data_IF_286741268971
#
_entry.id   IF_286741268971
#
_cell.length_a   1.000
_cell.length_b   1.000
_cell.length_c   1.000
_cell.angle_alpha   90.00
_cell.angle_beta   90.00
_cell.angle_gamma   90.00
#
_symmetry.space_group_name_H-M   'P 1'
#
loop_
_entity.id
_entity.type
_entity.pdbx_description
1 polymer ?
#
# COMPACT_ATOMS: atom_id res chain seq x y z
N UNK A 1 15.03 13.24 -6.17
CA UNK A 1 14.47 14.26 -5.32
C UNK A 1 13.17 15.06 -6.51
N UNK A 2 12.64 14.63 -7.20
CA UNK A 2 11.17 15.47 -7.61
C UNK A 2 10.36 16.08 -6.75
N UNK A 3 11.22 17.54 -6.38
CA UNK A 3 10.35 18.51 -5.97
C UNK A 3 9.56 18.99 -6.97
N UNK A 4 8.23 18.59 -6.93
CA UNK A 4 7.53 19.44 -8.15
C UNK A 4 6.71 20.61 -7.27
N UNK A 5 7.79 22.02 -7.53
CA UNK A 5 7.14 23.43 -7.05
C UNK A 5 6.13 23.74 -7.97
N UNK A 6 4.86 24.05 -7.78
CA UNK A 6 3.96 24.50 -8.60
C UNK A 6 3.35 25.54 -7.87
N UNK A 7 3.15 26.83 -8.12
CA UNK A 7 2.90 28.14 -7.15
C UNK A 7 3.43 27.94 -6.12
N UNK A 8 4.27 27.56 -5.42
CA UNK A 8 4.90 28.25 -4.06
C UNK A 8 4.49 27.45 -3.18
N UNK A 9 4.05 25.97 -3.25
CA UNK A 9 3.33 24.98 -2.08
C UNK A 9 4.29 23.97 -2.19
N UNK A 10 4.89 23.58 -0.65
CA UNK A 10 5.39 21.93 -0.87
C UNK A 10 4.48 21.39 -0.68
N UNK A 11 4.41 20.38 -0.92
CA UNK A 11 3.29 19.13 -0.72
C UNK A 11 4.12 18.14 -0.16
N UNK A 12 3.78 17.82 0.96
CA UNK A 12 3.95 16.87 2.13
C UNK A 12 3.23 15.82 1.48
N UNK A 13 3.93 14.88 1.27
CA UNK A 13 3.46 13.41 1.31
C UNK A 13 3.54 12.83 2.53
N UNK A 14 2.40 12.18 3.19
CA UNK A 14 1.86 11.10 3.84
C UNK A 14 0.60 11.12 4.13
N UNK A 15 -0.41 11.74 3.45
CA UNK A 15 -1.97 11.21 3.80
C UNK A 15 -2.64 11.58 4.62
N UNK A 16 -1.94 12.54 6.19
CA UNK A 16 -2.60 12.33 6.96
C UNK A 16 -3.24 14.34 7.37
N UNK A 17 -4.63 14.03 7.25
CA UNK A 17 -4.87 15.28 7.62
C UNK A 17 -3.97 16.13 9.19
N UNK A 18 -3.88 17.60 9.24
CA UNK A 18 -3.45 18.23 10.64
C UNK A 18 -4.30 18.86 11.14
N UNK A 19 -6.11 18.52 10.97
CA UNK A 19 -7.01 18.43 11.47
C UNK A 19 -7.50 17.58 12.52
N UNK A 20 -7.58 17.97 13.89
CA UNK A 20 -8.30 16.81 14.74
C UNK A 20 -8.87 15.73 14.73
N UNK A 21 -8.56 14.65 15.59
CA UNK A 21 -8.92 13.53 15.84
C UNK A 21 -10.13 13.50 15.28
N UNK A 22 -10.64 13.01 13.96
CA UNK A 22 -11.49 11.59 13.86
C UNK A 22 -10.66 10.36 14.52
N UNK A 23 -11.47 9.88 15.12
CA UNK A 23 -11.05 8.37 15.91
C UNK A 23 -10.63 7.32 14.61
N UNK A 24 -9.70 7.40 14.83
CA UNK A 24 -8.83 6.38 13.53
C UNK A 24 -9.37 4.98 13.47
N UNK A 25 -10.61 4.84 13.01
CA UNK A 25 -11.39 3.28 13.39
C UNK A 25 -9.90 2.12 12.94
N UNK A 26 -9.82 1.19 14.12
CA UNK A 26 -9.04 0.24 13.89
C UNK A 26 -9.27 -0.61 12.55
N UNK A 27 -9.95 -0.15 11.32
CA UNK A 27 -9.94 -0.65 10.27
C UNK A 27 -8.73 -1.08 9.17
N UNK A 28 -7.43 -0.45 10.02
CA UNK A 28 -6.31 -0.47 8.64
C UNK A 28 -5.89 -1.79 9.29
N UNK A 29 -5.52 -2.32 10.57
CA UNK A 29 -5.18 -3.61 10.76
C UNK A 29 -5.96 -4.57 10.08
N UNK A 30 -7.45 -4.65 9.94
CA UNK A 30 -8.14 -5.19 9.45
C UNK A 30 -8.36 -5.51 7.92
N UNK A 31 -8.05 -4.26 7.16
CA UNK A 31 -8.35 -4.69 6.08
C UNK A 31 -7.09 -5.06 4.92
N UNK A 32 -5.66 -4.91 5.79
CA UNK A 32 -4.21 -5.56 5.28
C UNK A 32 -4.04 -7.28 5.36
N UNK A 33 -4.89 -7.28 6.57
CA UNK A 33 -3.87 -8.70 7.58
C UNK A 33 -5.04 -9.66 6.92
N UNK A 34 -7.09 -8.89 6.73
CA UNK A 34 -8.01 -9.50 5.96
C UNK A 34 -7.79 -10.30 4.41
N UNK A 35 -6.95 -9.41 3.57
CA UNK A 35 -7.00 -9.60 2.30
C UNK A 35 -5.90 -11.01 2.08
N UNK A 36 -5.52 -11.65 3.41
CA UNK A 36 -4.97 -12.54 3.20
C UNK A 36 -5.85 -14.19 3.74
N UNK A 37 -6.92 -13.91 4.27
CA UNK A 37 -7.77 -14.74 4.65
C UNK A 37 -9.21 -15.03 4.31
N UNK A 38 -9.59 -14.20 3.57
CA UNK A 38 -11.46 -14.56 2.76
C UNK A 38 -11.03 -16.00 2.32
N UNK A 39 -11.63 -16.58 2.25
CA UNK A 39 -12.20 -18.02 1.78
C UNK A 39 -13.34 -17.74 0.40
N UNK A 40 -12.75 -17.74 -0.64
CA UNK A 40 -13.14 -17.11 -1.97
C UNK A 40 -14.23 -17.91 -2.55
N UNK A 41 -14.58 -19.58 -1.84
CA UNK A 41 -15.66 -20.21 -2.57
C UNK A 41 -17.20 -20.03 -2.60
N UNK A 42 -17.51 -19.26 -1.78
CA UNK A 42 -18.76 -19.08 -1.33
C UNK A 42 -18.73 -17.17 -1.78
N UNK A 43 -18.29 -16.62 -1.65
CA UNK A 43 -17.99 -14.87 -1.21
C UNK A 43 -17.91 -14.31 -2.94
N UNK A 44 -17.61 -14.58 -4.12
CA UNK A 44 -17.04 -13.89 -5.43
C UNK A 44 -18.10 -13.11 -5.48
N UNK A 45 -19.54 -13.56 -5.92
CA UNK A 45 -21.03 -12.92 -5.94
C UNK A 45 -20.75 -11.82 -5.40
N UNK A 46 -20.87 -11.74 -4.15
CA UNK A 46 -20.98 -10.33 -3.00
C UNK A 46 -19.84 -9.57 -3.56
N UNK A 47 -18.77 -10.13 -3.90
CA UNK A 47 -17.38 -8.91 -4.09
C UNK A 47 -17.80 -8.74 -5.44
N UNK A 48 -17.85 -9.16 -6.52
CA UNK A 48 -18.67 -8.68 -7.91
C UNK A 48 -19.47 -7.67 -7.71
N UNK A 49 -21.05 -8.07 -7.02
CA UNK A 49 -21.88 -6.85 -6.73
C UNK A 49 -21.30 -5.77 -6.15
N UNK A 50 -20.20 -5.74 -5.04
CA UNK A 50 -19.24 -5.11 -4.61
C UNK A 50 -18.78 -4.04 -5.45
N UNK A 51 -18.01 -4.53 -6.52
CA UNK A 51 -17.31 -3.57 -7.49
C UNK A 51 -18.51 -3.10 -8.13
N UNK A 52 -19.92 -3.63 -9.15
CA UNK A 52 -20.80 -3.27 -9.46
C UNK A 52 -21.33 -1.89 -8.93
N UNK A 53 -21.17 -2.15 -7.37
CA UNK A 53 -21.86 -0.78 -6.80
C UNK A 53 -21.03 0.25 -6.98
N UNK A 54 -19.66 -0.04 -6.81
CA UNK A 54 -18.80 1.18 -6.70
C UNK A 54 -18.62 1.55 -8.07
N UNK A 55 -18.59 1.49 -8.94
CA UNK A 55 -18.97 1.67 -10.59
C UNK A 55 -20.37 2.75 -10.62
N UNK A 56 -21.36 2.46 -10.09
CA UNK A 56 -21.88 2.83 -10.13
C UNK A 56 -22.34 4.57 -9.09
N UNK A 57 -22.33 4.00 -7.90
CA UNK A 57 -21.65 5.14 -7.37
C UNK A 57 -20.37 6.33 -8.13
N UNK A 58 -19.99 5.91 -8.29
CA UNK A 58 -18.13 6.60 -9.06
C UNK A 58 -18.96 7.40 -10.42
N UNK A 59 -19.65 6.82 -10.73
CA UNK A 59 -20.39 7.33 -12.16
C UNK A 59 -21.42 8.55 -11.91
N UNK A 60 -22.66 8.14 -11.05
CA UNK A 60 -23.13 8.99 -9.92
C UNK A 60 -22.68 10.79 -9.57
N UNK A 61 -20.69 10.64 -9.09
CA UNK A 61 -20.35 11.13 -9.18
C UNK A 61 -19.71 11.95 -10.30
N UNK A 62 -20.18 11.66 -11.19
CA UNK A 62 -19.32 11.87 -12.23
C UNK A 62 -17.84 11.63 -12.47
N UNK A 63 -17.22 10.48 -11.77
CA UNK A 63 -16.25 10.01 -12.02
C UNK A 63 -16.55 8.65 -12.85
N UNK A 64 -15.00 7.86 -13.37
CA UNK A 64 -15.59 6.64 -14.57
C UNK A 64 -15.20 7.28 -15.75
N UNK A 65 -15.11 6.48 -16.53
CA UNK A 65 -15.26 6.04 -18.01
C UNK A 65 -15.77 7.31 -18.70
N UNK A 66 -14.94 7.83 -19.81
CA UNK A 66 -15.29 9.04 -20.60
C UNK A 66 -14.85 10.59 -20.02
N UNK A 67 -14.20 10.32 -18.68
CA UNK A 67 -14.02 11.56 -18.02
C UNK A 67 -12.17 11.43 -17.81
N UNK A 68 -11.76 10.79 -18.54
CA UNK A 68 -10.04 11.25 -18.62
C UNK A 68 -9.79 12.50 -19.46
N UNK A 69 -8.97 12.86 -18.92
CA UNK A 69 -8.62 14.04 -19.75
C UNK A 69 -9.25 15.26 -19.62
N UNK A 70 -10.38 14.92 -18.02
CA UNK A 70 -11.27 16.61 -18.03
C UNK A 70 -10.70 16.99 -16.71
N UNK A 71 -10.39 18.08 -16.27
CA UNK A 71 -9.91 18.83 -14.96
C UNK A 71 -10.31 18.06 -13.57
N UNK A 72 -9.17 17.48 -13.03
CA UNK A 72 -9.91 16.42 -12.06
C UNK A 72 -10.68 17.69 -11.06
N UNK A 73 -11.86 16.95 -10.26
CA UNK A 73 -12.97 17.02 -9.35
C UNK A 73 -12.96 16.28 -8.25
N UNK A 74 -11.75 15.41 -7.61
CA UNK A 74 -11.53 14.56 -6.54
C UNK A 74 -11.70 15.23 -5.36
N UNK A 75 -12.76 14.26 -4.47
CA UNK A 75 -13.22 14.75 -3.16
C UNK A 75 -12.38 13.84 -2.08
N UNK A 76 -12.15 13.97 -0.64
CA UNK A 76 -12.14 12.86 0.04
C UNK A 76 -13.19 11.75 -0.15
N UNK A 77 -14.07 11.84 -0.57
CA UNK A 77 -14.99 10.82 -0.34
C UNK A 77 -14.81 10.26 -1.76
N UNK A 78 -14.37 10.62 -3.24
CA UNK A 78 -14.03 10.24 -4.48
C UNK A 78 -12.76 9.11 -4.16
N UNK A 79 -11.70 10.08 -3.40
CA UNK A 79 -10.34 9.19 -3.00
C UNK A 79 -11.10 7.46 -2.33
N UNK A 80 -11.86 7.69 -1.23
CA UNK A 80 -12.15 6.57 -0.56
C UNK A 80 -13.21 5.58 -1.25
N UNK A 81 -13.76 5.77 -1.70
CA UNK A 81 -14.63 5.15 -3.09
C UNK A 81 -13.38 4.14 -4.25
N UNK A 82 -12.18 5.10 -4.38
CA UNK A 82 -11.52 4.57 -5.72
C UNK A 82 -10.81 3.77 -4.53
N UNK A 83 -10.60 4.09 -3.39
CA UNK A 83 -9.79 2.62 -2.42
C UNK A 83 -10.21 1.34 -2.14
N UNK A 84 -11.80 1.21 -1.86
CA UNK A 84 -12.37 0.70 -1.68
C UNK A 84 -13.04 -0.47 -3.00
N UNK A 85 -13.07 0.51 -4.02
CA UNK A 85 -13.10 -0.26 -5.71
C UNK A 85 -11.65 -1.45 -5.78
N UNK A 86 -10.76 -0.40 -5.81
CA UNK A 86 -9.04 -1.10 -5.99
C UNK A 86 -8.68 -2.42 -5.39
N UNK A 87 -9.65 -2.29 -3.55
CA UNK A 87 -9.29 -3.16 -2.59
C UNK A 87 -9.99 -4.30 -3.40
N UNK A 88 -11.35 -3.97 -4.04
CA UNK A 88 -12.14 -5.20 -4.80
C UNK A 88 -11.59 -5.65 -5.44
N UNK A 89 -10.97 -5.34 -6.64
CA UNK A 89 -10.36 -5.71 -7.40
C UNK A 89 -9.65 -6.76 -7.58
N UNK A 90 -8.56 -6.01 -6.43
CA UNK A 90 -7.42 -7.03 -6.13
C UNK A 90 -8.08 -8.03 -5.38
N UNK A 91 -9.12 -7.83 -4.49
CA UNK A 91 -9.40 -9.48 -3.78
C UNK A 91 -10.12 -10.28 -5.24
N UNK A 92 -10.65 -10.03 -5.57
CA UNK A 92 -11.50 -10.80 -7.19
C UNK A 92 -10.28 -11.17 -8.48
N UNK A 93 -8.71 -10.45 -8.22
CA UNK A 93 -7.64 -11.07 -9.13
C UNK A 93 -7.80 -10.15 -10.21
N UNK A 94 -8.93 -9.22 -10.18
CA UNK A 94 -8.65 -8.22 -11.79
C UNK A 94 -7.81 -7.39 -11.59
N UNK A 95 -6.47 -7.91 -11.96
CA UNK A 95 -5.76 -6.92 -11.92
C UNK A 95 -4.91 -6.28 -13.15
N UNK A 96 -5.93 -6.83 -14.65
CA UNK A 96 -5.35 -6.27 -15.75
C UNK A 96 -6.88 -4.68 -15.69
N UNK A 97 -7.86 -4.86 -15.18
CA UNK A 97 -8.74 -4.11 -14.87
C UNK A 97 -8.05 -2.61 -14.14
N UNK A 98 -8.08 -3.29 -12.80
CA UNK A 98 -7.27 -2.48 -12.25
C UNK A 98 -6.32 -1.51 -12.33
N UNK A 99 -5.53 -1.81 -12.96
CA UNK A 99 -4.17 -1.20 -14.01
C UNK A 99 -4.86 -0.33 -14.65
N UNK A 100 -5.67 0.02 -15.31
CA UNK A 100 -6.27 1.00 -16.58
C UNK A 100 -6.93 1.55 -15.65
N UNK A 101 -7.60 1.57 -14.61
CA UNK A 101 -8.25 2.18 -13.52
C UNK A 101 -7.06 2.83 -12.72
N UNK A 102 -6.22 2.59 -12.79
CA UNK A 102 -5.18 3.36 -11.92
C UNK A 102 -4.30 4.50 -12.85
N UNK A 103 -4.50 4.11 -14.06
CA UNK A 103 -3.59 4.67 -15.07
C UNK A 103 -3.41 5.90 -15.38
N UNK A 104 -4.72 6.89 -15.21
CA UNK A 104 -5.10 7.81 -15.04
C UNK A 104 -4.33 8.55 -13.94
N UNK A 105 -4.22 8.16 -12.33
CA UNK A 105 -3.98 8.38 -11.09
C UNK A 105 -2.08 8.80 -11.22
N UNK A 106 -1.56 7.54 -12.78
CA UNK A 106 -0.17 7.72 -12.27
C UNK A 106 0.57 7.17 -11.06
N UNK A 107 1.29 8.33 -10.52
CA UNK A 107 2.30 8.17 -9.10
C UNK A 107 1.53 8.12 -7.79
N UNK A 108 -0.21 8.69 -8.11
CA UNK A 108 -1.20 9.17 -6.76
C UNK A 108 -0.41 10.19 -6.15
N UNK A 109 0.51 10.88 -6.58
CA UNK A 109 1.52 11.96 -6.43
C UNK A 109 1.04 13.43 -6.72
N UNK A 110 0.18 13.50 -8.00
CA UNK A 110 -0.26 14.60 -8.68
C UNK A 110 -0.89 15.94 -7.76
N UNK A 111 -0.32 16.83 -7.83
CA UNK A 111 -1.17 18.45 -7.36
C UNK A 111 -2.93 18.16 -6.49
N UNK A 112 -3.35 17.39 -8.21
CA UNK A 112 -4.64 17.70 -7.83
C UNK A 112 -4.93 16.59 -7.19
N UNK A 113 -4.48 15.91 -6.51
CA UNK A 113 -4.79 14.87 -5.50
C UNK A 113 -4.37 15.37 -4.18
N UNK A 114 -4.07 16.65 -3.67
CA UNK A 114 -3.77 17.34 -2.20
C UNK A 114 -5.04 18.18 -2.37
N UNK A 115 -4.84 18.12 -1.00
CA UNK A 115 -6.31 19.36 -0.19
C UNK A 115 -6.06 20.88 -0.90
N UNK A 116 -4.50 21.09 -0.99
CA UNK A 116 -3.87 22.55 -1.24
C UNK A 116 -4.42 22.90 -2.76
N UNK A 117 -4.59 21.84 -4.00
CA UNK A 117 -5.01 22.67 -4.86
C UNK A 117 -6.38 23.01 -5.12
N UNK A 118 -7.20 22.63 -4.25
CA UNK A 118 -8.66 22.85 -3.81
C UNK A 118 -8.72 24.38 -3.45
N UNK A 119 -7.82 24.32 -2.38
CA UNK A 119 -8.09 25.34 -0.70
C UNK A 119 -7.61 26.44 -1.41
N UNK A 120 -7.52 27.77 -0.79
CA UNK A 120 -7.16 28.53 -0.72
C UNK A 120 -6.96 29.14 0.34
N UNK A 121 -7.84 28.47 1.37
CA UNK A 121 -7.51 28.36 2.92
C UNK A 121 -6.59 27.50 3.05
N UNK A 122 -5.61 28.08 4.07
CA UNK A 122 -4.33 27.00 4.37
C UNK A 122 -5.23 25.91 5.81
N UNK A 123 -6.48 25.72 5.83
CA UNK A 123 -6.66 24.87 6.91
C UNK A 123 -6.85 23.44 6.69
N UNK A 124 -6.45 22.77 5.71
CA UNK A 124 -5.81 21.34 5.66
C UNK A 124 -5.11 21.33 4.46
N UNK A 125 -3.62 20.76 4.86
CA UNK A 125 -2.49 20.24 3.95
C UNK A 125 -2.33 18.49 3.95
N UNK A 126 -1.98 18.22 3.02
CA UNK A 126 -1.51 16.50 2.95
C UNK A 126 -2.34 15.96 1.10
N UNK A 127 -2.31 15.14 1.02
CA UNK A 127 -2.71 13.91 0.23
C UNK A 127 -4.00 13.72 0.64
N UNK A 128 -5.11 13.58 -0.30
CA UNK A 128 -6.34 13.21 -0.42
C UNK A 128 -6.33 12.04 -0.76
N UNK A 129 -5.51 11.14 -1.06
CA UNK A 129 -5.32 9.84 -1.31
C UNK A 129 -4.57 8.99 -0.34
N UNK A 130 -5.50 8.16 0.57
CA UNK A 130 -5.63 6.97 1.90
C UNK A 130 -4.18 6.28 1.03
N UNK A 131 -3.27 6.23 2.60
CA UNK A 131 -2.25 5.33 2.25
C UNK A 131 -2.96 3.90 1.68
N UNK A 132 -3.58 2.97 2.27
CA UNK A 132 -3.73 1.72 1.59
C UNK A 132 -3.81 1.67 -0.03
N UNK A 133 -4.66 2.65 -0.48
CA UNK A 133 -4.55 2.94 -2.34
C UNK A 133 -3.07 2.98 -2.57
N UNK A 134 -2.44 3.72 -1.95
CA UNK A 134 -0.81 3.60 -2.23
C UNK A 134 -0.09 2.26 -2.49
N UNK A 135 -0.33 1.72 -1.16
CA UNK A 135 0.00 0.36 -0.78
C UNK A 135 -0.82 -0.80 -2.10
N UNK A 136 -2.13 -0.46 -2.49
CA UNK A 136 -2.62 -1.12 -3.47
C UNK A 136 -2.03 -0.85 -4.55
N UNK A 137 -1.49 0.34 -4.79
CA UNK A 137 -0.62 0.72 -6.38
C UNK A 137 0.62 0.24 -6.33
N UNK A 138 1.31 -0.02 -5.47
CA UNK A 138 2.31 -0.68 -5.20
C UNK A 138 2.20 -2.24 -5.64
N UNK A 139 1.28 -3.13 -4.85
CA UNK A 139 1.37 -4.63 -5.01
C UNK A 139 0.53 -4.55 -6.39
N UNK A 140 0.28 -3.95 -7.44
CA UNK A 140 -0.15 -4.49 -8.85
C UNK A 140 0.39 -4.88 -9.44
N UNK A 141 1.54 -3.39 -9.17
CA UNK A 141 2.79 -3.57 -10.39
C UNK A 141 3.34 -4.68 -10.62
N UNK A 142 3.05 -5.65 -9.45
CA UNK A 142 4.02 -7.12 -9.32
C UNK A 142 3.10 -7.91 -10.65
N UNK A 143 1.77 -7.89 -10.85
CA UNK A 143 1.16 -8.32 -11.62
C UNK A 143 1.04 -7.27 -13.31
N UNK A 144 1.86 -7.01 -13.38
CA UNK A 144 2.31 -6.11 -14.59
C UNK A 144 3.43 -6.62 -15.59
N UNK A 145 4.13 -6.51 -16.54
CA UNK A 145 5.14 -6.77 -16.92
C UNK A 145 6.39 -6.25 -16.53
N UNK A 146 6.17 -5.17 -15.84
CA UNK A 146 7.28 -4.68 -14.99
C UNK A 146 7.08 -4.76 -13.38
N UNK A 147 7.25 -5.81 -13.25
CA UNK A 147 7.40 -6.23 -11.98
C UNK A 147 8.25 -5.39 -10.65
N UNK A 148 9.80 -5.24 -11.09
CA UNK A 148 10.58 -4.38 -10.49
C UNK A 148 10.39 -3.56 -10.31
N UNK A 149 8.88 -2.62 -10.66
CA UNK A 149 8.67 -1.38 -10.49
C UNK A 149 7.85 -1.26 -9.15
N UNK A 150 7.22 -2.37 -8.73
CA UNK A 150 6.34 -2.93 -7.29
C UNK A 150 7.83 -2.32 -6.59
N UNK A 151 9.00 -2.98 -6.54
CA UNK A 151 10.21 -3.20 -5.72
C UNK A 151 10.34 -1.49 -5.70
N UNK A 152 10.94 -0.97 -6.46
CA UNK A 152 10.91 0.49 -6.52
C UNK A 152 10.12 1.35 -5.85
N UNK A 153 8.72 1.07 -6.24
CA UNK A 153 7.73 2.03 -5.40
C UNK A 153 7.58 1.65 -3.82
N UNK A 154 7.30 0.44 -3.53
CA UNK A 154 7.37 0.31 -1.78
C UNK A 154 8.53 1.01 -1.35
N UNK A 155 9.85 0.92 -2.01
CA UNK A 155 11.16 1.42 -1.42
C UNK A 155 10.75 3.12 -1.41
N UNK A 156 10.28 3.95 -2.15
CA UNK A 156 9.87 5.10 -1.99
C UNK A 156 8.81 5.43 -0.89
N UNK A 157 7.92 4.33 -0.81
CA UNK A 157 7.04 4.57 0.14
C UNK A 157 7.26 4.37 1.51
N UNK A 158 8.63 3.84 1.92
CA UNK A 158 9.45 3.45 2.93
C UNK A 158 10.23 4.70 2.94
N UNK A 159 11.16 5.17 2.76
CA UNK A 159 11.69 6.37 2.14
C UNK A 159 10.40 7.38 2.65
N UNK A 160 9.63 7.26 2.47
CA UNK A 160 8.71 8.89 2.50
C UNK A 160 7.97 8.48 4.12
N UNK A 161 7.56 7.66 4.76
CA UNK A 161 7.31 7.24 5.42
C UNK A 161 8.87 7.63 7.25
N UNK A 162 9.63 6.96 6.62
CA UNK A 162 10.66 7.53 7.43
C UNK A 162 10.93 8.91 7.33
N UNK A 163 10.64 9.63 6.50
CA UNK A 163 10.76 10.90 6.63
C UNK A 163 10.16 11.45 7.69
N UNK A 164 8.74 11.11 7.81
CA UNK A 164 8.06 11.66 8.58
C UNK A 164 8.13 11.48 10.41
N UNK A 165 9.56 12.42 10.76
CA UNK A 165 9.97 12.22 12.27
C UNK A 165 8.87 12.24 13.25
N UNK A 166 7.67 11.98 13.36
CA UNK A 166 7.10 12.12 14.63
C UNK A 166 7.15 11.01 15.61
N UNK A 167 8.03 10.50 16.24
CA UNK A 167 8.55 9.42 17.24
C UNK A 167 7.17 8.89 17.99
N UNK A 168 6.24 9.61 18.43
CA UNK A 168 4.84 9.84 19.03
C UNK A 168 3.61 8.98 18.67
N UNK A 169 4.09 8.96 17.46
CA UNK A 169 2.37 8.32 16.50
C UNK A 169 2.68 6.75 16.14
N UNK A 170 2.13 5.63 16.94
CA UNK A 170 1.59 4.32 17.23
C UNK A 170 1.36 3.93 15.34
N UNK A 171 0.53 5.10 15.10
CA UNK A 171 0.09 4.78 13.70
C UNK A 171 0.91 4.43 12.29
N UNK A 172 2.05 5.94 12.33
CA UNK A 172 3.34 5.42 11.16
C UNK A 172 4.51 4.27 11.77
N UNK A 173 4.31 4.12 12.93
CA UNK A 173 5.26 3.02 12.70
C UNK A 173 4.31 1.66 12.45
N UNK A 174 3.38 1.33 12.66
CA UNK A 174 1.97 0.34 11.97
C UNK A 174 2.61 0.68 10.28
N UNK A 175 2.18 1.52 9.72
CA UNK A 175 2.60 2.34 7.99
C UNK A 175 4.04 1.59 7.92
N UNK A 176 4.99 1.86 8.70
CA UNK A 176 6.24 1.28 8.21
C UNK A 176 6.05 0.00 8.26
N UNK A 177 5.98 -0.89 9.12
CA UNK A 177 5.87 -1.83 9.23
C UNK A 177 4.83 -3.31 7.74
N UNK A 178 4.05 -2.10 7.44
CA UNK A 178 2.93 -2.70 6.36
C UNK A 178 3.95 -2.59 5.54
N UNK A 179 4.43 -1.53 5.34
CA UNK A 179 5.36 -1.44 4.10
C UNK A 179 6.49 -2.31 3.74
N UNK A 180 7.06 -2.69 5.19
CA UNK A 180 7.87 -3.74 5.45
C UNK A 180 7.49 -4.80 4.96
N UNK A 181 6.51 -5.29 4.96
CA UNK A 181 5.93 -6.54 4.92
C UNK A 181 5.12 -6.99 3.14
N UNK A 182 4.95 -5.65 2.61
CA UNK A 182 4.53 -5.57 1.51
C UNK A 182 5.97 -5.79 0.64
N UNK A 183 7.25 -5.57 1.30
CA UNK A 183 8.42 -5.38 0.17
C UNK A 183 8.84 -6.85 0.29
N UNK A 184 8.85 -7.39 1.68
CA UNK A 184 8.87 -8.76 1.71
C UNK A 184 7.96 -9.61 0.61
N UNK A 185 6.30 -9.49 0.72
CA UNK A 185 5.57 -9.83 -0.24
C UNK A 185 6.18 -10.33 -1.43
N UNK A 186 6.78 -8.58 -2.53
CA UNK A 186 7.11 -8.04 -3.76
C UNK A 186 8.06 -8.95 -3.92
N UNK A 187 9.27 -9.03 -2.62
CA UNK A 187 10.72 -9.64 -3.57
C UNK A 187 10.62 -11.35 -3.12
N UNK A 188 9.64 -11.88 -2.16
CA UNK A 188 9.07 -13.57 -2.59
C UNK A 188 8.89 -13.98 -3.62
N UNK A 189 7.30 -12.75 -4.10
CA UNK A 189 7.25 -13.51 -5.19
C UNK A 189 7.84 -13.21 -6.97
N UNK A 190 8.88 -12.11 -6.45
CA UNK A 190 10.13 -11.93 -7.04
C UNK A 190 11.07 -13.21 -7.52
N UNK A 191 11.24 -14.07 -6.17
CA UNK A 191 12.13 -14.84 -6.46
C UNK A 191 13.30 -14.71 -5.49
N UNK A 192 13.74 -13.21 -5.07
CA UNK A 192 14.98 -12.58 -4.69
C UNK A 192 14.78 -12.30 -3.23
N UNK A 193 14.05 -13.13 -2.76
CA UNK A 193 14.21 -13.07 -1.14
C UNK A 193 14.94 -12.67 -0.31
N UNK A 194 15.91 -13.89 -0.38
CA UNK A 194 17.25 -13.79 0.20
C UNK A 194 18.14 -11.96 0.42
N UNK A 195 17.63 -11.41 -0.87
CA UNK A 195 18.53 -9.94 -0.53
C UNK A 195 17.60 -9.21 0.69
N UNK A 196 16.14 -9.54 0.84
CA UNK A 196 15.26 -9.04 1.96
C UNK A 196 16.16 -9.20 3.14
N UNK A 197 16.50 -10.28 3.29
CA UNK A 197 16.97 -10.77 4.71
C UNK A 197 18.13 -9.44 5.68
N UNK A 198 19.05 -9.34 4.33
CA UNK A 198 20.27 -8.57 3.90
C UNK A 198 20.75 -6.95 4.84
N UNK A 199 19.26 -6.74 3.63
CA UNK A 199 18.68 -5.42 3.70
C UNK A 199 18.12 -4.74 4.78
N UNK A 200 16.95 -5.52 5.26
CA UNK A 200 15.96 -4.99 6.41
C UNK A 200 16.66 -4.90 7.93
N UNK A 201 16.16 -3.69 8.37
CA UNK A 201 16.42 -3.68 9.62
C UNK A 201 16.24 -4.98 10.52
N UNK A 202 17.10 -5.32 11.88
CA UNK A 202 17.04 -6.29 12.42
C UNK A 202 15.72 -6.77 13.69
N UNK A 203 14.97 -5.59 14.05
CA UNK A 203 14.08 -5.33 14.84
C UNK A 203 12.75 -6.11 14.10
N UNK A 204 12.63 -6.21 12.56
CA UNK A 204 11.16 -6.70 11.99
C UNK A 204 12.23 -7.94 11.00
N UNK A 205 13.45 -8.12 11.06
CA UNK A 205 13.79 -9.28 10.23
C UNK A 205 12.99 -11.06 10.59
N UNK A 206 13.06 -10.85 11.51
CA UNK A 206 11.71 -11.98 12.21
C UNK A 206 10.83 -11.93 12.00
N UNK A 207 9.82 -11.06 12.16
CA UNK A 207 8.84 -10.86 11.84
C UNK A 207 8.38 -11.31 10.26
N UNK A 208 8.94 -10.60 9.62
CA UNK A 208 9.49 -10.73 8.04
C UNK A 208 9.55 -12.02 7.70
N UNK A 209 10.66 -12.65 7.93
CA UNK A 209 10.88 -14.31 7.77
C UNK A 209 9.86 -15.07 8.02
N UNK A 210 9.70 -14.59 9.51
CA UNK A 210 7.94 -15.63 9.48
C UNK A 210 6.44 -15.53 8.35
N UNK A 211 6.72 -13.97 8.54
CA UNK A 211 5.51 -14.05 7.21
C UNK A 211 6.20 -14.68 5.64
N UNK A 212 7.26 -14.29 5.34
CA UNK A 212 7.27 -15.02 4.03
C UNK A 212 7.39 -16.40 3.98
N UNK A 213 7.98 -17.27 5.36
CA UNK A 213 7.73 -18.61 5.41
C UNK A 213 6.24 -19.32 5.39
N UNK A 214 5.23 -18.40 6.23
CA UNK A 214 4.03 -18.60 5.66
C UNK A 214 3.43 -18.21 4.59
N UNK A 215 3.65 -17.59 3.96
CA UNK A 215 3.76 -17.27 1.94
C UNK A 215 4.36 -18.68 1.40
N UNK A 216 5.33 -19.26 1.75
CA UNK A 216 5.92 -20.40 1.00
C UNK A 216 5.12 -21.48 0.96
N UNK A 217 4.94 -21.50 2.77
CA UNK A 217 4.02 -22.76 2.92
C UNK A 217 2.82 -22.78 2.05
N UNK A 218 1.72 -21.24 1.79
CA UNK A 218 0.74 -21.17 1.25
C UNK A 218 0.88 -21.35 0.17
N UNK A 219 1.87 -20.78 -0.78
CA UNK A 219 2.20 -21.62 -1.98
C UNK A 219 2.21 -23.21 -2.44
N UNK A 220 3.05 -23.22 -1.43
CA UNK A 220 3.47 -24.80 -1.66
C UNK A 220 4.89 -25.28 -1.82
N UNK A 221 5.94 -23.86 -1.77
CA UNK A 221 7.19 -24.17 -2.13
C UNK A 221 7.91 -24.41 -1.12
N UNK A 222 8.21 -25.77 -0.71
CA UNK A 222 8.70 -26.19 0.41
C UNK A 222 10.39 -26.08 0.16
N UNK A 223 11.03 -25.97 -0.96
CA UNK A 223 12.23 -25.35 -1.03
C UNK A 223 12.44 -23.97 -0.36
N UNK A 224 11.67 -23.01 -0.76
CA UNK A 224 12.15 -21.77 -0.41
C UNK A 224 11.62 -21.64 1.20
N UNK A 225 10.86 -22.46 1.77
CA UNK A 225 10.34 -23.19 3.41
C UNK A 225 11.39 -23.00 3.59
N UNK A 226 12.37 -24.10 3.73
CA UNK A 226 13.46 -25.07 3.99
C UNK A 226 14.58 -23.54 4.36
N UNK A 227 15.04 -23.55 2.90
CA UNK A 227 15.61 -22.08 3.08
C UNK A 227 14.98 -20.88 3.97
N UNK A 228 14.28 -20.83 4.03
CA UNK A 228 14.16 -19.55 4.87
C UNK A 228 14.07 -19.83 6.64
N UNK A 229 14.05 -21.19 6.58
CA UNK A 229 14.42 -21.76 8.38
C UNK A 229 15.70 -22.00 8.67
N UNK A 230 16.70 -22.61 7.44
CA UNK A 230 18.09 -22.27 7.91
C UNK A 230 18.41 -20.89 8.51
N UNK A 231 18.15 -19.57 7.74
CA UNK A 231 18.34 -18.68 7.80
C UNK A 231 17.86 -18.38 8.75
N UNK A 232 16.57 -18.71 9.82
CA UNK A 232 16.55 -18.47 11.22
C UNK A 232 17.80 -18.88 11.89
N UNK A 233 17.87 -20.12 11.88
CA UNK A 233 18.82 -21.28 12.14
C UNK A 233 20.28 -20.38 12.36
N UNK A 234 20.62 -19.75 11.57
CA UNK A 234 22.09 -19.01 11.16
C UNK A 234 21.49 -17.60 12.04
N UNK A 235 20.69 -17.15 12.42
CA UNK A 235 20.30 -15.80 13.23
C UNK A 235 20.81 -15.95 14.74
N UNK A 236 19.97 -17.01 15.05
CA UNK A 236 19.82 -17.27 16.35
C UNK A 236 21.30 -17.91 17.01
N UNK A 237 21.84 -18.54 16.08
CA UNK A 237 23.34 -18.69 16.14
C UNK A 237 24.33 -18.13 16.28
N UNK A 238 23.70 -16.63 16.40
CA UNK A 238 25.14 -15.33 15.37
C UNK A 238 24.65 -14.17 17.13
N UNK A 239 23.84 -14.48 17.84
CA UNK A 239 23.19 -13.84 18.97
C UNK A 239 23.45 -14.15 20.38
N UNK A 240 24.52 -13.89 20.88
CA UNK A 240 24.68 -13.77 22.26
C UNK A 240 23.32 -12.93 23.02
N UNK A 241 22.60 -12.72 23.28
CA UNK A 241 21.75 -12.09 23.59
C UNK A 241 22.70 -10.91 24.43
N UNK A 242 22.60 -9.59 24.33
CA UNK A 242 23.42 -8.71 25.50
C UNK A 242 22.00 -8.19 26.28
N UNK A 243 21.88 -9.23 27.36
CA UNK A 243 21.33 -8.62 28.37
C UNK A 243 21.79 -7.50 29.10
N UNK A 244 21.55 -5.97 28.87
CA UNK A 244 21.70 -4.92 30.28
C UNK A 244 20.67 -4.17 29.86
#
# INVERSE_FOLDING_TARGET
LYEERRRGVCYTMPGLKSEKRRAEHTRFKDAYCGLHSFDINSSSCHLEVAVNATTVLLSQMGQGEGKAGKPSTITPLHAEIWGIRFQLLMALKLYSQLVEELQPFGELDAPDLCYQYYSESNEKTGSLIPFSMRLIHAEVLRFTPFPWKAVERVKRLELDVNKVREDTISAWHQRLTVVQKMYARVLFFLGVYIRCYVEVSPCIQTALLEAMFRMALSVGDEKAANKMLECVSKSTSTQPCLLK
#
